data_IF_795263385507
#
_entry.id   IF_795263385507
#
_cell.length_a   1.000
_cell.length_b   1.000
_cell.length_c   1.000
_cell.angle_alpha   90.00
_cell.angle_beta   90.00
_cell.angle_gamma   90.00
#
_symmetry.space_group_name_H-M   'P 1'
#
loop_
_entity.id
_entity.type
_entity.pdbx_description
1 polymer ?
#
# COMPACT_ATOMS: atom_id res chain seq x y z
N UNK A 1 -13.23 -14.22 23.53
CA UNK A 1 -12.96 -14.42 22.62
C UNK A 1 -14.02 -13.61 21.57
N UNK A 2 -13.48 -13.98 20.41
CA UNK A 2 -13.72 -12.72 19.26
C UNK A 2 -14.97 -13.91 18.53
N UNK A 3 -15.97 -13.32 18.97
CA UNK A 3 -17.48 -14.02 18.07
C UNK A 3 -17.25 -13.88 17.02
N UNK A 4 -16.91 -15.16 16.24
CA UNK A 4 -16.81 -14.79 14.76
C UNK A 4 -18.21 -14.72 14.10
N UNK A 5 -19.06 -13.59 13.43
CA UNK A 5 -19.81 -13.58 12.60
C UNK A 5 -20.44 -14.89 11.60
N UNK A 6 -21.76 -15.54 11.45
CA UNK A 6 -22.02 -16.81 11.14
C UNK A 6 -21.34 -17.03 9.80
N UNK A 7 -21.14 -18.16 9.56
CA UNK A 7 -20.52 -18.62 7.53
C UNK A 7 -21.75 -18.72 6.80
N UNK A 8 -21.71 -17.47 6.16
CA UNK A 8 -22.16 -17.21 5.03
C UNK A 8 -21.57 -17.96 3.91
N UNK A 9 -22.26 -18.60 2.86
CA UNK A 9 -21.63 -19.25 1.67
C UNK A 9 -20.42 -18.43 1.16
N UNK A 10 -21.01 -17.03 1.10
CA UNK A 10 -19.64 -15.98 0.56
C UNK A 10 -18.39 -15.87 1.35
N UNK A 11 -18.14 -16.03 2.77
CA UNK A 11 -17.80 -15.78 3.54
C UNK A 11 -16.66 -17.21 3.41
N UNK A 12 -17.38 -18.22 3.25
CA UNK A 12 -16.55 -19.71 3.43
C UNK A 12 -15.57 -19.57 1.86
N UNK A 13 -16.45 -18.98 0.93
CA UNK A 13 -15.85 -18.55 -0.74
C UNK A 13 -14.00 -17.63 -0.10
N UNK A 14 -14.67 -16.60 0.60
CA UNK A 14 -13.53 -15.67 0.09
C UNK A 14 -12.29 -16.03 1.45
N UNK A 15 -12.82 -16.89 2.51
CA UNK A 15 -11.73 -17.72 3.83
C UNK A 15 -10.43 -18.40 3.00
N UNK A 16 -11.39 -19.70 1.77
CA UNK A 16 -10.82 -20.39 0.65
C UNK A 16 -9.95 -19.78 -0.38
N UNK A 17 -10.19 -18.66 -0.59
CA UNK A 17 -9.69 -17.69 -1.92
C UNK A 17 -8.58 -17.25 -0.80
N UNK A 18 -8.75 -16.18 0.28
CA UNK A 18 -7.46 -16.18 1.26
C UNK A 18 -6.74 -16.97 1.57
N UNK A 19 -6.84 -17.52 1.97
CA UNK A 19 -5.99 -18.99 2.41
C UNK A 19 -5.10 -19.49 1.31
N UNK A 20 -5.64 -19.71 0.25
CA UNK A 20 -5.15 -20.11 -1.01
C UNK A 20 -3.63 -18.96 -1.09
N UNK A 21 -4.11 -17.63 -1.42
CA UNK A 21 -3.57 -17.16 -2.20
C UNK A 21 -3.16 -15.49 -1.25
N UNK A 22 -2.96 -15.64 -0.03
CA UNK A 22 -2.46 -15.23 0.85
C UNK A 22 -0.76 -15.03 0.90
N UNK A 23 -0.42 -15.96 1.06
CA UNK A 23 1.30 -15.94 0.71
C UNK A 23 1.61 -15.33 -0.54
N UNK A 24 1.21 -15.93 -2.02
CA UNK A 24 1.79 -14.85 -3.26
C UNK A 24 1.50 -13.87 -3.27
N UNK A 25 0.44 -13.38 -2.16
CA UNK A 25 0.24 -11.44 -2.25
C UNK A 25 0.83 -11.04 -1.48
N UNK A 26 1.61 -11.83 -0.67
CA UNK A 26 2.34 -11.30 0.30
C UNK A 26 3.72 -11.15 0.08
N UNK A 27 4.11 -12.16 -1.34
CA UNK A 27 5.54 -12.49 -1.49
C UNK A 27 5.81 -11.55 -2.93
N UNK A 28 4.49 -11.17 -3.59
CA UNK A 28 4.29 -10.14 -4.80
C UNK A 28 3.98 -8.41 -4.01
N UNK A 29 4.15 -8.03 -3.41
CA UNK A 29 3.62 -7.07 -2.89
C UNK A 29 4.07 -6.70 -1.16
N UNK A 30 3.61 -5.37 -1.05
CA UNK A 30 3.66 -4.84 0.25
C UNK A 30 3.59 -4.14 0.38
N UNK A 31 3.36 -2.86 1.92
CA UNK A 31 2.68 -1.62 1.98
C UNK A 31 3.41 -1.01 3.35
N UNK A 32 3.58 0.44 3.18
CA UNK A 32 4.28 0.95 4.27
C UNK A 32 3.45 1.57 5.44
N UNK A 33 2.30 1.92 5.45
CA UNK A 33 1.58 2.33 6.65
C UNK A 33 1.72 3.17 7.21
N UNK A 34 2.22 4.21 6.96
CA UNK A 34 2.93 5.61 6.78
C UNK A 34 1.81 6.41 7.29
N UNK A 35 1.80 7.13 8.44
CA UNK A 35 0.89 8.13 8.86
C UNK A 35 1.36 9.19 8.65
N UNK A 36 0.51 10.69 8.02
CA UNK A 36 1.33 11.94 7.55
C UNK A 36 0.63 12.78 8.66
N UNK A 37 0.82 14.14 8.76
CA UNK A 37 0.12 15.48 9.08
C UNK A 37 -0.92 15.51 7.79
N UNK A 38 -2.23 16.24 8.03
CA UNK A 38 -3.01 15.92 7.12
C UNK A 38 -2.60 17.20 5.40
N UNK A 39 -2.32 17.96 6.30
CA UNK A 39 -1.65 19.51 5.59
C UNK A 39 -0.40 19.19 4.52
N UNK A 40 0.41 18.25 5.16
CA UNK A 40 1.63 17.48 4.19
C UNK A 40 0.81 16.44 3.31
N UNK A 41 0.08 15.44 3.40
CA UNK A 41 -1.12 14.62 2.73
C UNK A 41 -1.52 15.72 1.73
N UNK A 42 -2.34 16.92 1.91
CA UNK A 42 -2.70 17.66 0.97
C UNK A 42 -1.80 17.51 0.15
N UNK A 43 -0.94 18.37 0.59
CA UNK A 43 0.22 19.24 -0.51
C UNK A 43 0.73 18.19 -1.52
N UNK A 44 1.12 17.14 -0.66
CA UNK A 44 2.01 15.93 -1.73
C UNK A 44 1.02 15.99 -2.68
N UNK A 45 -0.44 15.24 -2.29
CA UNK A 45 -1.40 14.86 -3.48
C UNK A 45 -1.45 15.99 -4.35
N UNK A 46 -1.62 16.93 -3.96
CA UNK A 46 -1.31 18.48 -4.92
C UNK A 46 -0.25 18.56 -5.60
N UNK A 47 0.75 17.95 -5.21
CA UNK A 47 2.26 18.05 -6.39
C UNK A 47 2.09 17.18 -7.13
N UNK A 48 1.55 15.82 -6.98
CA UNK A 48 1.41 14.60 -7.77
C UNK A 48 0.45 15.03 -8.81
N UNK A 49 -0.75 15.73 -7.90
CA UNK A 49 -1.89 15.60 -9.10
C UNK A 49 -1.30 16.25 -10.57
N UNK A 50 -0.77 17.66 -10.12
CA UNK A 50 -0.27 18.75 -11.21
C UNK A 50 1.06 17.93 -12.25
N UNK A 51 1.67 17.13 -12.03
CA UNK A 51 2.19 16.31 -12.41
C UNK A 51 2.06 15.12 -13.41
N UNK A 52 0.65 14.57 -13.05
CA UNK A 52 0.15 13.37 -13.33
C UNK A 52 0.69 12.01 -13.19
N UNK A 53 1.80 12.20 -11.84
CA UNK A 53 2.35 10.98 -11.08
C UNK A 53 1.52 10.32 -10.22
N UNK A 54 2.05 9.15 -10.07
CA UNK A 54 1.67 8.03 -9.14
C UNK A 54 2.46 8.30 -7.62
N UNK A 55 2.08 8.07 -6.37
CA UNK A 55 2.79 7.96 -5.25
C UNK A 55 3.71 7.03 -5.17
N UNK A 56 3.70 5.51 -6.21
CA UNK A 56 4.46 4.89 -6.05
C UNK A 56 5.98 5.02 -7.44
N UNK A 57 5.41 5.94 -8.20
CA UNK A 57 6.56 6.49 -9.47
C UNK A 57 7.32 7.71 -8.51
N UNK A 58 6.46 8.42 -7.25
CA UNK A 58 7.08 9.27 -6.93
C UNK A 58 8.47 8.74 -5.82
N UNK A 59 8.23 7.59 -5.18
CA UNK A 59 8.67 6.75 -4.38
C UNK A 59 9.90 6.12 -4.91
N UNK A 60 9.83 5.75 -5.87
CA UNK A 60 10.86 4.67 -6.56
C UNK A 60 11.77 5.95 -7.13
N UNK A 61 11.45 6.96 -7.83
CA UNK A 61 12.20 7.88 -8.27
C UNK A 61 12.96 8.90 -7.27
N UNK A 62 12.89 9.56 -6.07
CA UNK A 62 12.86 9.81 -5.06
C UNK A 62 14.26 8.62 -3.92
N UNK A 63 13.78 7.24 -3.80
CA UNK A 63 14.83 5.98 -3.95
C UNK A 63 15.71 5.96 -4.71
N UNK A 64 15.61 5.92 -6.13
CA UNK A 64 16.78 5.51 -6.91
C UNK A 64 17.56 7.25 -7.08
N UNK A 65 17.39 8.60 -7.10
CA UNK A 65 17.90 9.18 -6.83
C UNK A 65 18.95 9.55 -5.39
N UNK A 66 18.44 9.32 -4.48
CA UNK A 66 19.31 9.05 -3.05
C UNK A 66 20.60 7.89 -3.13
N UNK A 67 19.47 6.80 -3.93
CA UNK A 67 20.89 5.60 -4.04
C UNK A 67 21.79 5.90 -4.88
N UNK A 68 21.88 6.70 -6.14
CA UNK A 68 22.68 6.91 -7.09
C UNK A 68 23.59 8.12 -6.40
N UNK A 69 23.54 9.11 -5.86
CA UNK A 69 23.94 10.49 -5.51
C UNK A 69 24.11 10.78 -3.87
N UNK A 70 23.21 9.42 -3.08
CA UNK A 70 23.45 9.87 -1.78
C UNK A 70 22.44 10.63 -1.22
N UNK A 71 22.53 10.67 -0.09
CA UNK A 71 21.99 11.82 0.93
C UNK A 71 23.34 12.32 1.46
N UNK A 72 23.32 13.96 1.15
CA UNK A 72 24.51 14.41 1.57
C UNK A 72 24.81 14.03 3.49
#
# INVERSE_FOLDING_TARGET
MVTRKEDTPQRVANRKYEAKNKQKRQAASGNFQTMIPRDLFYEINAFLKERNMSKVDFIKTAYELIKTHGTH
#
